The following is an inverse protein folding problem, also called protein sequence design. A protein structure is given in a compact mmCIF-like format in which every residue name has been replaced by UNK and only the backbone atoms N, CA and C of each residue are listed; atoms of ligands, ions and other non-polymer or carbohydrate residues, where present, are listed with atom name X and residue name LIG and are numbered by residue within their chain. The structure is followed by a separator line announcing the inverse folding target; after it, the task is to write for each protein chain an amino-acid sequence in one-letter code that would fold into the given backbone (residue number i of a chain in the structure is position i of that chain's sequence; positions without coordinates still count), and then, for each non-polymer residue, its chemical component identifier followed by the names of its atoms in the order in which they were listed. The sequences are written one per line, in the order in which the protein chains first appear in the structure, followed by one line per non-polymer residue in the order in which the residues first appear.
data_IF_329048832948
#
_entry.id   IF_329048832948
#
_cell.length_a   1.000
_cell.length_b   1.000
_cell.length_c   1.000
_cell.angle_alpha   90.00
_cell.angle_beta   90.00
_cell.angle_gamma   90.00
#
_symmetry.space_group_name_H-M   'P 1'
#
loop_
_entity.id
_entity.type
_entity.pdbx_description
1 polymer ?
#
# COMPACT_ATOMS: atom_id res chain seq x y z
N UNK A 1 17.20 -16.44 22.47
CA UNK A 1 17.03 -14.93 21.84
C UNK A 1 15.67 -14.45 22.88
N UNK A 2 15.65 -13.28 23.25
CA UNK A 2 14.91 -12.65 24.26
C UNK A 2 13.17 -12.71 23.41
N UNK A 3 12.49 -12.30 24.50
CA UNK A 3 11.45 -11.87 23.96
C UNK A 3 10.89 -11.00 23.35
N UNK A 4 11.53 -10.29 23.44
CA UNK A 4 11.58 -8.35 23.25
C UNK A 4 11.73 -8.63 22.10
N UNK A 5 13.31 -9.15 21.38
CA UNK A 5 13.13 -9.24 20.11
C UNK A 5 12.56 -9.72 19.21
N UNK A 6 12.37 -10.61 19.51
CA UNK A 6 11.10 -11.30 18.88
C UNK A 6 9.31 -10.78 18.44
N UNK A 7 9.40 -9.89 19.48
CA UNK A 7 8.29 -8.97 19.68
C UNK A 7 8.87 -7.79 18.70
N UNK A 8 9.50 -7.92 18.70
CA UNK A 8 10.44 -6.24 17.88
C UNK A 8 10.18 -7.19 16.26
N UNK A 9 11.44 -8.00 16.09
CA UNK A 9 11.15 -8.51 14.57
C UNK A 9 9.31 -8.12 13.77
N UNK A 10 8.98 -9.28 14.74
CA UNK A 10 7.06 -9.39 13.63
C UNK A 10 6.70 -7.95 13.74
N UNK A 11 6.68 -7.52 14.80
CA UNK A 11 5.76 -5.92 14.37
C UNK A 11 6.11 -5.37 13.53
N UNK A 12 7.50 -5.17 12.92
CA UNK A 12 7.82 -4.39 11.21
C UNK A 12 7.42 -5.40 9.98
N UNK A 13 6.65 -6.81 10.70
CA UNK A 13 6.04 -7.35 9.16
C UNK A 13 4.72 -7.35 9.17
N UNK A 14 4.07 -7.09 7.93
CA UNK A 14 3.08 -7.05 7.34
C UNK A 14 2.48 -7.90 6.75
N UNK A 15 1.09 -8.75 7.02
CA UNK A 15 1.60 -10.22 6.56
C UNK A 15 0.11 -10.50 5.89
N UNK A 16 0.25 -11.19 4.74
CA UNK A 16 -1.33 -11.92 4.18
C UNK A 16 -1.97 -13.18 4.95
N UNK A 17 -3.40 -13.60 4.80
CA UNK A 17 -3.89 -14.37 4.93
C UNK A 17 -4.02 -15.95 3.97
N UNK A 18 -4.10 -16.91 4.32
CA UNK A 18 -4.95 -18.26 3.30
C UNK A 18 -6.23 -17.73 2.43
N UNK A 19 -6.99 -17.55 3.57
CA UNK A 19 -8.48 -17.52 3.03
C UNK A 19 -9.41 -16.94 3.73
N UNK A 20 -10.48 -16.99 3.57
CA UNK A 20 -11.41 -16.40 4.52
C UNK A 20 -11.72 -16.34 5.74
N UNK A 21 -10.73 -17.13 6.34
CA UNK A 21 -10.79 -17.84 7.77
C UNK A 21 -9.34 -18.11 8.39
N UNK A 22 -8.95 -17.81 9.30
CA UNK A 22 -7.69 -18.40 9.93
C UNK A 22 -7.71 -20.31 10.20
N UNK A 23 -6.42 -20.67 9.37
CA UNK A 23 -6.64 -21.77 10.05
C UNK A 23 -5.89 -21.99 11.14
N UNK A 24 -5.44 -23.48 11.75
CA UNK A 24 -4.89 -23.55 12.75
C UNK A 24 -3.23 -23.51 12.74
N UNK A 25 -2.95 -23.65 11.58
CA UNK A 25 -1.01 -23.18 11.05
C UNK A 25 -0.97 -21.62 11.14
N UNK A 26 -2.10 -21.22 10.51
CA UNK A 26 -2.07 -19.34 10.63
C UNK A 26 -2.22 -18.74 12.47
N UNK A 27 -3.04 -19.37 13.01
CA UNK A 27 -3.22 -19.02 14.34
C UNK A 27 -1.72 -19.63 14.97
N UNK A 28 -1.05 -20.47 15.08
CA UNK A 28 -0.13 -20.90 15.55
C UNK A 28 1.17 -19.60 14.70
N UNK A 29 1.56 -19.80 14.15
CA UNK A 29 2.51 -18.87 13.57
C UNK A 29 2.60 -17.54 13.65
N UNK A 30 1.09 -17.16 13.84
CA UNK A 30 0.69 -15.32 14.12
C UNK A 30 0.63 -15.18 15.33
N UNK A 31 0.39 -16.05 16.16
CA UNK A 31 1.09 -16.11 17.85
C UNK A 31 2.70 -15.97 17.89
N UNK A 32 3.38 -16.38 16.82
CA UNK A 32 4.33 -16.64 17.04
C UNK A 32 5.47 -15.65 16.74
N UNK A 33 4.74 -14.85 15.62
CA UNK A 33 5.87 -13.58 14.61
C UNK A 33 5.13 -12.81 15.23
N UNK A 34 3.70 -12.29 15.80
CA UNK A 34 2.85 -11.25 16.20
C UNK A 34 2.98 -10.06 15.21
N UNK A 35 2.68 -10.16 13.80
CA UNK A 35 3.13 -8.94 12.41
C UNK A 35 1.94 -7.60 13.14
N UNK A 36 2.77 -6.49 12.67
CA UNK A 36 2.47 -4.86 12.71
C UNK A 36 1.30 -4.78 12.14
N UNK A 37 1.39 -5.87 11.08
CA UNK A 37 -0.24 -5.42 9.95
C UNK A 37 -0.51 -6.77 9.82
N UNK A 38 -2.05 -6.89 8.89
CA UNK A 38 -2.54 -7.91 8.25
C UNK A 38 -2.96 -7.56 6.74
N UNK A 39 -2.70 -7.50 5.99
CA UNK A 39 -3.33 -7.50 4.62
C UNK A 39 -4.18 -8.57 3.89
N UNK A 40 -5.41 -8.22 3.81
CA UNK A 40 -6.46 -8.81 2.77
C UNK A 40 -6.20 -8.40 1.32
N UNK A 41 -6.36 -9.70 0.56
CA UNK A 41 -6.76 -10.01 -0.50
C UNK A 41 -8.11 -10.34 -1.42
N UNK A 42 -8.07 -10.10 -2.15
CA UNK A 42 -9.78 -11.09 -3.00
C UNK A 42 -9.99 -12.01 -2.36
N UNK A 43 -8.94 -13.25 -2.38
CA UNK A 43 -9.77 -14.13 -1.45
C UNK A 43 -9.69 -14.26 0.21
N UNK A 44 -9.22 -13.22 0.94
CA UNK A 44 -10.07 -13.43 2.45
C UNK A 44 -11.50 -12.24 2.42
N UNK A 45 -11.90 -11.96 1.86
CA UNK A 45 -12.98 -10.47 1.20
C UNK A 45 -13.95 -11.80 0.76
N UNK A 46 -15.27 -12.33 1.39
CA UNK A 46 -16.59 -12.81 0.88
C UNK A 46 -17.72 -11.30 1.30
N UNK A 47 -17.60 -10.99 2.69
CA UNK A 47 -19.00 -10.05 3.01
C UNK A 47 -18.16 -9.29 4.65
N UNK A 48 -19.36 -8.28 4.63
CA UNK A 48 -18.41 -7.24 6.02
C UNK A 48 -18.18 -7.88 6.97
N UNK A 49 -19.49 -8.84 7.33
CA UNK A 49 -18.71 -9.32 8.50
C UNK A 49 -18.25 -10.34 9.11
N UNK A 50 -17.94 -11.38 7.69
CA UNK A 50 -17.09 -12.62 8.06
C UNK A 50 -15.12 -11.72 7.64
N UNK A 51 -15.43 -10.72 7.17
CA UNK A 51 -13.90 -10.10 6.91
C UNK A 51 -13.69 -9.26 8.03
N UNK A 52 -14.71 -8.63 9.04
CA UNK A 52 -14.52 -7.94 10.33
C UNK A 52 -14.18 -8.98 11.58
N UNK A 53 -14.81 -10.42 11.03
CA UNK A 53 -14.64 -11.46 12.24
C UNK A 53 -13.08 -12.14 11.83
N UNK A 54 -12.70 -12.26 11.05
CA UNK A 54 -11.41 -12.47 10.60
C UNK A 54 -10.50 -11.56 10.83
N UNK A 55 -10.19 -10.20 10.11
CA UNK A 55 -9.27 -8.78 11.04
C UNK A 55 -9.35 -8.92 12.31
N UNK A 56 -10.00 -9.18 13.06
CA UNK A 56 -10.58 -9.39 14.60
C UNK A 56 -9.55 -10.27 15.16
N UNK A 57 -9.86 -11.40 14.40
CA UNK A 57 -9.21 -12.63 15.10
C UNK A 57 -7.69 -12.83 14.70
N UNK A 58 -7.35 -12.32 13.51
CA UNK A 58 -5.77 -12.06 13.52
C UNK A 58 -5.05 -11.20 13.95
N UNK A 59 -5.43 -10.01 14.21
CA UNK A 59 -5.37 -8.70 14.67
C UNK A 59 -5.13 -8.82 16.20
N UNK A 60 -6.19 -9.81 16.68
CA UNK A 60 -5.68 -10.38 18.39
C UNK A 60 -4.88 -11.61 18.59
N UNK A 61 -3.97 -11.83 17.62
CA UNK A 61 -2.60 -12.42 17.62
C UNK A 61 -1.59 -11.81 17.45
N UNK A 62 -1.97 -10.60 16.73
CA UNK A 62 -0.40 -9.75 16.06
C UNK A 62 -0.48 -8.83 17.01
N UNK A 63 0.71 -7.81 16.65
CA UNK A 63 0.96 -6.68 17.69
C UNK A 63 0.07 -5.73 17.96
N UNK A 64 0.15 -5.16 19.63
CA UNK A 64 -0.83 -3.94 19.50
C UNK A 64 -0.92 -2.84 18.52
N UNK A 65 -1.92 -2.42 18.02
CA UNK A 65 -2.02 -1.41 16.96
C UNK A 65 -1.72 -2.20 15.85
N UNK A 66 -1.89 -3.21 15.48
CA UNK A 66 -1.35 -3.60 14.19
C UNK A 66 -2.23 -3.19 13.02
N UNK A 67 -1.82 -2.93 11.67
CA UNK A 67 -2.47 -2.37 10.41
C UNK A 67 -3.49 -3.43 10.22
N UNK A 68 -4.49 -3.15 9.42
CA UNK A 68 -5.69 -3.68 8.81
C UNK A 68 -5.53 -3.29 7.11
N UNK A 69 -4.92 -3.42 6.48
CA UNK A 69 -4.84 -3.37 5.17
C UNK A 69 -5.15 -3.70 3.98
N UNK A 70 -5.84 -3.01 3.10
CA UNK A 70 -6.28 -3.64 1.70
C UNK A 70 -6.23 -2.92 0.60
N UNK A 71 -5.98 -3.33 -0.72
CA UNK A 71 -5.61 -2.45 -1.75
C UNK A 71 -7.28 -2.21 -1.94
N UNK A 72 -7.68 -0.94 -1.85
CA UNK A 72 -8.91 -0.09 -2.64
C UNK A 72 -8.05 1.41 -3.55
N UNK A 73 -7.78 1.40 -4.55
CA UNK A 73 -7.88 2.41 -5.06
C UNK A 73 -8.55 3.12 -5.99
N UNK A 74 -9.64 1.56 -6.43
CA UNK A 74 -10.81 1.77 -7.50
C UNK A 74 -10.31 1.45 -9.13
N UNK A 75 -11.33 1.38 -10.10
CA UNK A 75 -11.02 0.47 -11.01
C UNK A 75 -10.13 -0.86 -11.22
N UNK A 76 -9.52 -1.18 -11.57
CA UNK A 76 -8.89 -2.53 -11.44
C UNK A 76 -8.34 -3.35 -10.30
N UNK A 77 -7.52 -2.27 -9.23
CA UNK A 77 -7.15 -2.65 -7.83
C UNK A 77 -8.18 -2.28 -7.27
N UNK A 78 -9.40 -2.81 -6.64
CA UNK A 78 -10.39 -2.67 -5.94
C UNK A 78 -10.56 -4.44 -5.13
N UNK A 79 -10.40 -4.49 -3.61
CA UNK A 79 -10.44 -5.84 -3.36
C UNK A 79 -11.43 -6.13 -2.70
N UNK A 80 -12.38 -5.34 -2.76
CA UNK A 80 -13.73 -5.08 -2.23
C UNK A 80 -15.09 -5.17 -3.51
N UNK A 81 -14.34 -4.78 -5.02
CA UNK A 81 -15.73 -4.79 -5.91
C UNK A 81 -16.63 -6.02 -6.01
N UNK A 82 -16.33 -7.47 -5.81
CA UNK A 82 -17.13 -8.39 -5.69
C UNK A 82 -18.22 -8.66 -4.25
N UNK A 83 -17.70 -8.36 -3.29
CA UNK A 83 -18.06 -8.00 -1.88
C UNK A 83 -19.04 -6.66 -1.52
N UNK A 84 -18.97 -5.79 -2.52
CA UNK A 84 -20.22 -4.10 -2.50
C UNK A 84 -20.28 -3.69 -3.32
N UNK A 85 -19.31 -2.86 -4.63
CA UNK A 85 -19.33 -2.40 -5.55
C UNK A 85 -18.24 -1.91 -6.72
N UNK A 86 -17.96 -1.95 -7.60
CA UNK A 86 -17.15 -1.36 -8.16
C UNK A 86 -16.95 -0.11 -8.28
N UNK A 87 -15.86 1.06 -8.13
CA UNK A 87 -15.77 1.61 -7.72
C UNK A 87 -14.93 2.13 -9.16
N UNK A 88 -15.13 3.64 -9.73
CA UNK A 88 -14.24 3.96 -10.29
C UNK A 88 -12.71 3.98 -10.47
N UNK A 89 -11.83 4.13 -12.02
CA UNK A 89 -10.69 4.71 -11.58
C UNK A 89 -10.21 5.65 -11.24
N UNK A 90 -8.99 6.05 -10.77
CA UNK A 90 -8.19 7.43 -10.47
C UNK A 90 -8.47 8.21 -12.04
N UNK A 91 -8.03 7.37 -12.86
CA UNK A 91 -7.73 8.47 -14.16
C UNK A 91 -9.41 8.20 -14.57
N UNK A 92 -10.49 7.71 -14.37
CA UNK A 92 -11.65 8.07 -14.59
C UNK A 92 -12.26 9.24 -14.16
N UNK A 93 -12.14 9.55 -12.37
CA UNK A 93 -12.67 10.49 -11.63
C UNK A 93 -11.83 11.84 -11.96
N UNK A 94 -10.47 11.57 -12.42
CA UNK A 94 -9.27 13.16 -12.10
C UNK A 94 -9.90 13.40 -13.64
N UNK A 95 -10.50 12.77 -14.63
CA UNK A 95 -10.51 13.28 -15.71
C UNK A 95 -11.74 14.32 -15.91
N UNK A 96 -13.23 13.33 -15.34
CA UNK A 96 -14.19 13.72 -15.39
C UNK A 96 -14.18 14.85 -14.31
N UNK A 97 -13.51 15.22 -12.99
CA UNK A 97 -13.19 16.09 -12.42
C UNK A 97 -12.73 17.41 -13.00
N UNK A 98 -11.66 17.05 -14.56
CA UNK A 98 -11.16 18.19 -15.23
C UNK A 98 -12.51 18.55 -16.15
N UNK A 99 -12.78 17.89 -17.04
CA UNK A 99 -13.95 18.40 -18.17
C UNK A 99 -14.94 18.81 -17.10
N UNK A 100 -15.34 18.81 -16.45
CA UNK A 100 -16.71 19.30 -15.15
C UNK A 100 -16.02 20.49 -14.32
N UNK A 101 -15.16 20.60 -14.33
CA UNK A 101 -14.68 21.68 -13.62
C UNK A 101 -14.78 21.40 -12.22
N UNK A 102 -15.10 20.27 -11.69
CA UNK A 102 -15.00 19.72 -9.97
C UNK A 102 -14.44 18.91 -9.42
N UNK A 103 -13.10 19.21 -8.72
CA UNK A 103 -12.18 18.94 -8.41
C UNK A 103 -12.16 18.02 -6.53
N UNK A 104 -13.99 18.28 -6.64
CA UNK A 104 -14.11 17.53 -4.88
C UNK A 104 -14.87 16.30 -5.68
N UNK A 105 -14.81 15.94 -6.62
CA UNK A 105 -15.30 14.40 -7.14
C UNK A 105 -13.92 13.96 -6.88
N UNK A 106 -12.56 14.23 -6.94
CA UNK A 106 -11.43 13.19 -5.60
C UNK A 106 -11.66 12.80 -4.23
N UNK A 107 -12.39 14.39 -3.68
CA UNK A 107 -12.73 13.89 -2.39
C UNK A 107 -13.84 12.99 -2.36
N UNK A 108 -15.25 13.08 -2.84
CA UNK A 108 -16.29 12.30 -3.36
C UNK A 108 -15.28 10.94 -3.00
N UNK A 109 -14.92 10.99 -4.26
CA UNK A 109 -13.72 9.24 -4.62
C UNK A 109 -13.05 8.39 -3.13
N UNK A 110 -12.17 9.46 -2.46
CA UNK A 110 -11.84 8.90 -0.70
C UNK A 110 -12.73 8.85 -0.19
N UNK A 111 -13.49 9.63 0.19
CA UNK A 111 -14.80 9.38 0.78
C UNK A 111 -15.67 8.14 0.84
N UNK A 112 -15.85 7.77 -0.43
CA UNK A 112 -16.18 6.50 -0.90
C UNK A 112 -15.61 5.22 -0.82
N UNK A 113 -14.73 5.15 -1.11
CA UNK A 113 -13.36 4.61 -0.73
C UNK A 113 -13.48 3.78 0.81
N UNK A 114 -12.90 5.16 1.37
CA UNK A 114 -13.02 5.57 3.35
C UNK A 114 -14.34 4.56 3.58
N UNK A 115 -15.06 4.77 3.42
CA UNK A 115 -16.59 4.24 3.76
C UNK A 115 -16.34 2.62 3.23
N UNK A 116 -16.03 2.37 2.35
CA UNK A 116 -16.14 1.55 2.07
C UNK A 116 -14.94 0.55 2.93
N UNK A 117 -14.14 0.70 2.77
CA UNK A 117 -12.50 -0.10 3.28
C UNK A 117 -13.11 -0.02 5.02
N UNK A 118 -13.56 1.23 5.44
CA UNK A 118 -14.17 1.15 7.26
C UNK A 118 -15.39 0.33 7.46
N UNK A 119 -16.18 -0.07 6.60
CA UNK A 119 -17.59 -0.79 6.28
C UNK A 119 -16.90 -2.27 6.77
N UNK A 120 -15.66 -2.94 6.26
CA UNK A 120 -15.55 -4.02 5.82
C UNK A 120 -14.12 -3.99 7.51
N UNK A 121 -14.16 -3.48 7.89
CA UNK A 121 -13.29 -3.41 8.95
C UNK A 121 -11.64 -3.13 9.10
N UNK A 122 -11.47 -2.62 7.78
CA UNK A 122 -10.05 -2.03 7.97
C UNK A 122 -9.86 -0.40 8.31
N UNK A 123 -8.69 -0.28 8.78
CA UNK A 123 -8.45 1.06 9.16
C UNK A 123 -7.36 1.62 8.48
N UNK A 124 -6.97 1.06 7.15
CA UNK A 124 -5.71 1.51 6.18
C UNK A 124 -6.59 0.92 4.63
N UNK A 125 -5.80 2.31 3.98
CA UNK A 125 -6.24 1.35 2.12
C UNK A 125 -4.27 1.71 1.51
N UNK A 126 -4.19 0.81 1.01
CA UNK A 126 -2.82 0.69 0.15
C UNK A 126 -3.04 2.24 -1.48
N UNK A 127 -3.54 3.14 -1.01
CA UNK A 127 -3.87 4.13 -1.85
C UNK A 127 -3.27 5.52 -1.22
N UNK A 128 -3.16 6.71 -2.20
CA UNK A 128 -3.49 6.61 -3.67
C UNK A 128 -2.27 6.28 -4.25
N UNK A 129 -2.47 6.19 -6.01
CA UNK A 129 -1.00 6.26 -6.79
C UNK A 129 -0.92 7.25 -7.01
N UNK A 130 0.30 7.66 -6.90
CA UNK A 130 1.29 8.86 -7.17
C UNK A 130 1.98 8.60 -8.07
N UNK A 131 1.85 7.44 -9.15
CA UNK A 131 2.83 7.60 -10.13
C UNK A 131 2.04 8.45 -11.25
N UNK A 132 2.94 8.54 -12.25
CA UNK A 132 2.60 9.92 -13.99
C UNK A 132 1.81 8.57 -14.77
N UNK A 133 1.18 9.16 -15.24
CA UNK A 133 0.63 7.98 -16.96
C UNK A 133 1.62 8.42 -18.08
N UNK A 134 2.91 8.18 -17.93
CA UNK A 134 3.93 7.46 -18.87
C UNK A 134 3.65 6.53 -19.57
N UNK A 135 3.74 6.57 -21.39
CA UNK A 135 3.56 5.68 -22.24
C UNK A 135 4.49 4.48 -21.95
N UNK A 136 5.50 4.24 -20.97
CA UNK A 136 6.48 3.60 -20.83
C UNK A 136 5.81 2.72 -19.79
N UNK A 137 5.48 3.06 -19.20
CA UNK A 137 4.39 2.21 -18.16
C UNK A 137 2.63 2.44 -18.24
N UNK A 138 2.16 2.22 -19.37
CA UNK A 138 0.95 2.13 -20.18
C UNK A 138 0.53 1.04 -19.53
N UNK A 139 0.99 -0.35 -19.85
CA UNK A 139 0.68 -1.93 -19.85
C UNK A 139 0.67 -2.10 -18.01
N UNK A 140 1.49 -1.40 -17.39
CA UNK A 140 1.85 -1.97 -15.82
C UNK A 140 0.66 -0.96 -15.26
N UNK A 141 0.63 0.40 -15.12
CA UNK A 141 0.36 1.30 -14.47
C UNK A 141 -1.95 1.25 -15.42
N UNK A 142 -2.07 1.35 -16.35
CA UNK A 142 -3.32 1.01 -16.76
C UNK A 142 -3.80 2.24 -16.24
N UNK A 143 -5.60 2.27 -16.23
CA UNK A 143 -6.08 3.70 -15.46
C UNK A 143 -5.38 4.09 -13.90
N UNK A 144 -4.78 3.39 -13.36
CA UNK A 144 -4.40 3.35 -11.92
C UNK A 144 -3.89 4.73 -11.68
N UNK A 145 -3.61 5.77 -12.55
CA UNK A 145 -2.80 6.77 -12.38
C UNK A 145 -3.84 7.89 -12.54
N UNK A 146 -3.95 9.18 -12.18
CA UNK A 146 -4.85 10.12 -11.93
C UNK A 146 -4.35 11.06 -13.25
N UNK A 147 -2.83 10.90 -14.31
CA UNK A 147 -3.01 12.24 -14.59
C UNK A 147 -1.21 11.76 -15.35
N UNK A 148 -0.82 12.27 -15.99
CA UNK A 148 0.40 12.31 -16.71
C UNK A 148 1.87 13.37 -16.41
N UNK A 149 1.39 14.59 -15.62
CA UNK A 149 1.81 15.63 -15.13
C UNK A 149 1.77 15.63 -13.64
N UNK A 150 2.83 16.14 -13.00
CA UNK A 150 2.62 16.01 -10.99
C UNK A 150 1.45 16.92 -10.75
N UNK A 151 1.38 17.90 -11.98
CA UNK A 151 0.11 18.88 -11.12
C UNK A 151 -0.94 18.36 -11.07
N UNK A 152 -1.49 17.55 -12.01
CA UNK A 152 -3.11 16.23 -12.11
C UNK A 152 -3.04 15.64 -11.13
N UNK A 153 -1.55 14.63 -10.84
CA UNK A 153 -1.46 13.36 -9.62
C UNK A 153 -1.51 14.61 -8.33
N UNK A 154 -1.03 15.45 -7.99
CA UNK A 154 -1.10 16.00 -6.92
C UNK A 154 -2.63 16.63 -6.74
N UNK A 155 -3.46 17.43 -7.62
CA UNK A 155 -4.53 17.88 -7.44
C UNK A 155 -5.52 16.87 -7.31
N UNK A 156 -5.53 15.42 -7.51
CA UNK A 156 -6.25 14.62 -7.91
C UNK A 156 -6.38 13.88 -6.35
N UNK A 157 -4.70 13.74 -5.75
CA UNK A 157 -4.34 13.08 -4.27
C UNK A 157 -4.51 14.22 -3.33
N UNK A 158 -4.42 15.34 -3.52
CA UNK A 158 -4.51 16.24 -2.30
C UNK A 158 -6.22 15.99 -2.14
N UNK A 159 -6.92 16.10 -2.89
CA UNK A 159 -8.65 15.90 -2.52
C UNK A 159 -8.85 14.50 -2.15
N UNK A 160 -8.20 13.25 -2.84
CA UNK A 160 -8.54 11.83 -2.53
C UNK A 160 -8.50 11.63 -1.03
N UNK A 161 -6.47 11.94 -0.53
CA UNK A 161 -6.52 12.37 1.09
C UNK A 161 -7.53 12.93 1.59
N UNK A 162 -8.23 14.16 1.37
CA UNK A 162 -8.59 14.30 2.11
C UNK A 162 -10.15 13.81 2.33
N UNK A 163 -10.65 13.29 1.30
CA UNK A 163 -11.76 11.93 1.38
C UNK A 163 -11.22 10.88 2.39
N UNK A 164 -10.28 10.49 2.15
CA UNK A 164 -9.98 9.19 3.35
C UNK A 164 -9.74 9.68 4.42
N UNK A 165 -9.23 10.96 5.08
CA UNK A 165 -8.88 11.11 6.23
C UNK A 165 -10.10 11.93 7.30
N UNK A 166 -11.42 12.00 6.12
CA UNK A 166 -12.65 12.53 7.08
C UNK A 166 -13.51 11.21 7.62
N UNK A 167 -12.93 9.48 6.82
CA UNK A 167 -13.28 8.79 7.02
C UNK A 167 -12.51 7.97 8.11
N UNK A 168 -11.24 8.80 8.39
CA UNK A 168 -10.23 8.41 9.40
C UNK A 168 -9.75 7.04 8.64
N UNK A 169 -9.65 6.75 7.86
CA UNK A 169 -8.83 5.54 7.19
C UNK A 169 -7.36 6.06 6.62
N UNK A 170 -6.39 5.53 7.10
CA UNK A 170 -4.95 5.73 6.49
C UNK A 170 -4.44 5.88 5.08
N UNK A 171 -4.41 6.55 4.72
CA UNK A 171 -3.71 6.38 3.73
C UNK A 171 -2.45 5.72 3.36
N UNK A 172 -1.83 5.08 2.47
CA UNK A 172 -0.25 5.07 1.49
C UNK A 172 -0.13 5.35 -0.09
N UNK A 173 0.51 6.73 0.32
CA UNK A 173 0.78 6.60 -1.49
C UNK A 173 1.90 6.12 -1.88
N UNK A 174 1.61 5.59 -3.20
CA UNK A 174 2.35 4.59 -4.41
C UNK A 174 2.39 4.48 -5.41
N UNK A 175 3.33 4.60 -6.20
CA UNK A 175 4.79 3.75 -5.24
C UNK A 175 6.09 4.32 -5.53
N UNK A 176 6.78 4.81 -4.87
CA UNK A 176 7.77 6.01 -4.47
C UNK A 176 9.07 5.24 -5.30
N UNK A 177 10.00 5.59 -5.86
CA UNK A 177 10.37 7.46 -5.68
C UNK A 177 9.17 7.64 -7.46
N UNK A 178 8.94 6.60 -7.75
CA UNK A 178 7.91 6.26 -9.39
C UNK A 178 7.72 5.33 -10.49
N UNK A 179 6.58 5.07 -10.36
CA UNK A 179 6.82 4.06 -11.51
C UNK A 179 6.27 4.36 -13.01
N UNK A 180 6.73 5.61 -13.33
CA UNK A 180 5.68 5.80 -14.96
C UNK A 180 6.34 5.97 -15.61
N UNK A 181 8.13 5.90 -15.29
CA UNK A 181 9.17 5.17 -16.54
C UNK A 181 9.37 3.55 -16.08
N UNK A 182 8.76 2.51 -15.61
CA UNK A 182 8.94 1.12 -15.59
C UNK A 182 8.54 0.50 -17.62
N UNK A 183 9.20 0.02 -17.77
CA UNK A 183 8.70 -0.63 -19.07
C UNK A 183 8.82 -2.42 -18.51
N UNK A 184 7.85 -2.87 -19.12
CA UNK A 184 7.64 -4.33 -18.51
C UNK A 184 7.03 -5.17 -17.73
N UNK A 185 6.53 -5.91 -17.50
CA UNK A 185 5.59 -6.55 -15.94
C UNK A 185 6.94 -6.90 -14.96
N UNK A 186 6.33 -5.68 -13.92
CA UNK A 186 6.88 -6.00 -12.73
C UNK A 186 6.88 -6.97 -12.01
N UNK A 187 6.35 -7.92 -12.15
CA UNK A 187 6.02 -9.48 -11.60
C UNK A 187 6.92 -10.28 -11.64
N UNK A 188 7.39 -10.27 -13.07
CA UNK A 188 8.14 -11.23 -13.47
C UNK A 188 9.28 -10.99 -13.91
N UNK A 189 10.00 -9.42 -13.43
CA UNK A 189 11.53 -8.85 -14.14
C UNK A 189 11.63 -7.39 -12.43
N UNK A 190 12.82 -7.35 -12.22
CA UNK A 190 13.28 -6.20 -11.69
C UNK A 190 12.97 -5.55 -12.95
N UNK A 191 11.83 -4.15 -12.29
CA UNK A 191 11.67 -3.14 -13.55
C UNK A 191 13.19 -2.09 -13.66
N UNK A 192 13.62 -2.04 -14.61
CA UNK A 192 14.76 -1.02 -14.61
C UNK A 192 13.96 0.24 -14.98
N UNK A 193 14.15 1.33 -14.73
CA UNK A 193 13.53 3.09 -14.83
C UNK A 193 14.87 3.47 -15.17
N UNK A 194 15.54 4.30 -16.60
CA UNK A 194 16.43 5.10 -17.04
C UNK A 194 16.33 6.21 -16.66
N UNK A 195 15.55 6.77 -16.10
CA UNK A 195 15.26 8.05 -15.67
C UNK A 195 16.66 8.30 -14.85
N UNK A 196 17.16 9.78 -14.88
CA UNK A 196 18.13 10.19 -14.11
C UNK A 196 17.14 11.23 -12.57
N UNK A 197 18.40 11.18 -11.77
CA UNK A 197 17.72 11.73 -10.22
C UNK A 197 16.76 13.21 -10.91
N UNK A 198 18.05 13.97 -11.58
CA UNK A 198 16.92 15.21 -11.79
C UNK A 198 15.78 15.28 -12.33
N UNK A 199 15.64 14.00 -13.81
CA UNK A 199 14.33 14.19 -13.81
C UNK A 199 13.40 13.53 -13.01
N UNK A 200 13.73 12.49 -12.27
CA UNK A 200 12.82 12.19 -11.08
C UNK A 200 12.29 12.87 -10.35
N UNK A 201 13.03 13.68 -9.78
CA UNK A 201 12.97 14.70 -8.84
C UNK A 201 12.07 16.10 -9.53
N UNK A 202 12.37 16.15 -10.38
CA UNK A 202 11.62 16.89 -11.42
C UNK A 202 10.16 17.22 -11.73
N UNK A 203 9.88 15.42 -11.88
CA UNK A 203 8.35 14.84 -12.13
C UNK A 203 7.84 14.16 -11.27
N UNK A 204 8.52 12.78 -11.59
CA UNK A 204 8.00 11.54 -10.31
C UNK A 204 7.78 11.63 -8.78
N UNK A 205 8.79 12.39 -8.15
CA UNK A 205 8.99 12.64 -7.34
C UNK A 205 8.26 13.88 -6.56
N UNK A 206 7.92 15.04 -7.55
CA UNK A 206 7.16 16.05 -7.06
C UNK A 206 5.20 15.68 -6.15
N UNK A 207 4.75 14.84 -6.34
CA UNK A 207 3.84 14.94 -5.83
C UNK A 207 4.19 14.01 -4.51
N UNK A 208 5.15 13.46 -4.04
CA UNK A 208 5.27 13.15 -2.64
C UNK A 208 6.12 14.66 -1.92
N UNK A 209 6.97 15.19 -2.61
CA UNK A 209 7.11 16.36 -2.13
C UNK A 209 6.13 17.36 -1.84
N UNK A 210 5.54 17.54 -2.08
CA UNK A 210 3.83 18.47 -1.98
C UNK A 210 3.39 17.86 -0.73
N UNK A 211 2.64 16.34 -0.92
CA UNK A 211 1.90 15.99 0.32
C UNK A 211 2.42 14.96 1.23
N UNK A 212 4.03 15.19 1.32
CA UNK A 212 4.21 14.44 2.35
C UNK A 212 3.70 14.22 3.64
N UNK A 213 3.31 15.75 3.64
CA UNK A 213 2.64 15.65 5.38
C UNK A 213 1.50 15.12 5.53
N UNK A 214 0.75 15.11 4.42
CA UNK A 214 -0.70 14.64 4.62
C UNK A 214 -0.92 13.39 4.02
N UNK A 215 0.49 12.68 4.08
CA UNK A 215 0.67 11.05 3.73
C UNK A 215 0.88 10.33 4.68
N UNK A 216 -0.17 9.58 5.85
CA UNK A 216 0.28 9.14 7.01
C UNK A 216 1.67 7.71 6.59
N UNK A 217 1.48 6.97 5.11
CA UNK A 217 1.80 5.88 4.62
C UNK A 217 2.96 6.35 3.54
N UNK A 218 3.95 5.70 2.95
CA UNK A 218 4.44 5.61 1.79
C UNK A 218 4.84 4.50 1.41
N UNK A 219 4.75 4.14 0.02
CA UNK A 219 5.07 2.72 -0.41
C UNK A 219 6.33 3.08 -0.91
N UNK A 220 7.24 2.12 -0.81
CA UNK A 220 8.57 1.83 -1.77
C UNK A 220 8.17 0.71 -2.67
N UNK A 221 8.69 1.09 -3.93
CA UNK A 221 8.73 0.02 -5.28
C UNK A 221 10.33 -0.76 -5.09
N UNK A 222 9.61 -2.32 -6.11
CA UNK A 222 11.14 -2.81 -6.12
C UNK A 222 11.27 -2.61 -7.42
N UNK A 223 11.74 -1.70 -8.05
CA UNK A 223 12.50 -1.04 -9.44
C UNK A 223 13.40 -0.80 -9.05
N UNK A 224 14.53 -0.82 -9.86
CA UNK A 224 15.90 -0.49 -10.04
C UNK A 224 15.87 0.97 -10.96
N UNK A 225 16.84 2.34 -10.36
CA UNK A 225 16.71 3.62 -11.29
C UNK A 225 18.28 3.36 -11.58
N UNK A 226 18.99 2.86 -12.58
CA UNK A 226 20.37 2.77 -13.28
C UNK A 226 21.30 4.11 -13.20
N UNK A 227 20.30 5.36 -13.53
CA UNK A 227 20.71 6.07 -13.79
C UNK A 227 20.79 7.60 -12.50
N UNK A 228 20.78 6.49 -11.12
CA UNK A 228 21.11 7.58 -10.15
C UNK A 228 21.99 6.78 -8.79
N UNK A 229 22.31 7.22 -7.63
CA UNK A 229 23.33 6.73 -7.41
C UNK A 229 23.14 5.85 -6.35
N UNK A 230 21.81 5.13 -6.80
CA UNK A 230 20.97 3.77 -6.30
C UNK A 230 21.52 2.32 -7.44
N UNK A 231 22.17 2.82 -8.72
CA UNK A 231 22.25 2.17 -9.72
C UNK A 231 21.57 0.75 -10.09
N UNK A 232 21.85 -0.35 -9.68
CA UNK A 232 21.08 -1.48 -10.00
C UNK A 232 20.27 -1.82 -8.91
N UNK A 233 20.61 -1.44 -7.33
CA UNK A 233 19.58 -1.64 -6.50
C UNK A 233 18.49 -1.36 -6.04
N UNK A 234 17.64 -2.04 -6.32
CA UNK A 234 16.10 -1.70 -6.36
C UNK A 234 15.78 -1.04 -4.81
N UNK A 235 14.61 -0.06 -5.43
CA UNK A 235 14.14 1.31 -4.56
C UNK A 235 13.94 1.28 -2.71
N UNK A 236 13.40 -0.49 -2.92
CA UNK A 236 12.97 -0.97 -1.27
C UNK A 236 14.18 -1.23 -0.83
N UNK A 237 15.68 -1.54 -1.04
CA UNK A 237 16.39 -1.90 -0.87
C UNK A 237 17.69 -0.97 -0.49
N UNK A 238 17.20 0.10 -1.14
CA UNK A 238 18.18 1.42 -0.83
C UNK A 238 18.02 2.66 0.15
N UNK A 239 19.52 2.95 0.77
CA UNK A 239 19.22 4.00 1.91
C UNK A 239 19.36 5.34 1.12
N UNK A 240 19.86 5.09 -0.60
CA UNK A 240 19.34 6.82 -1.04
C UNK A 240 18.51 6.92 -0.79
N UNK A 241 17.71 6.26 -1.64
CA UNK A 241 16.13 6.65 -1.85
C UNK A 241 14.87 6.64 -0.74
N UNK A 242 15.44 5.68 0.31
CA UNK A 242 14.57 5.76 2.02
C UNK A 242 15.16 6.72 2.48
N UNK A 243 16.68 6.99 3.08
CA UNK A 243 16.90 7.35 3.77
C UNK A 243 17.47 8.95 3.41
N UNK A 244 18.08 8.45 2.42
CA UNK A 244 18.81 10.39 1.81
C UNK A 244 17.93 11.02 1.21
N UNK A 245 16.51 10.20 0.48
CA UNK A 245 15.52 11.25 -0.58
C UNK A 245 14.37 11.36 0.33
N UNK A 246 14.20 10.33 0.95
CA UNK A 246 12.84 10.73 1.19
C UNK A 246 12.52 11.46 2.58
N UNK A 247 13.56 10.47 3.79
CA UNK A 247 13.56 10.65 4.72
C UNK A 247 14.71 12.16 4.78
N UNK A 248 15.31 12.22 4.54
CA UNK A 248 16.33 13.82 4.88
C UNK A 248 15.99 14.85 3.60
N UNK A 249 16.22 14.33 2.74
CA UNK A 249 16.08 15.48 1.35
C UNK A 249 14.35 15.68 1.26
N UNK A 250 13.60 15.24 1.35
CA UNK A 250 12.06 15.28 1.58
C UNK A 250 11.52 15.82 2.97
N UNK A 251 11.75 15.55 4.10
CA UNK A 251 11.60 15.62 5.28
C UNK A 251 10.48 14.71 5.86
N UNK A 252 10.08 13.19 5.12
CA UNK A 252 9.21 12.61 5.17
C UNK A 252 8.99 11.86 6.62
N UNK A 253 7.86 12.18 7.63
CA UNK A 253 8.14 11.37 8.71
C UNK A 253 7.03 10.54 9.14
N UNK A 254 5.84 10.06 8.36
CA UNK A 254 5.27 9.05 8.10
C UNK A 254 5.72 7.62 8.28
N UNK A 255 4.71 6.54 8.23
CA UNK A 255 5.01 5.20 7.77
C UNK A 255 6.12 5.19 6.60
N UNK A 256 7.55 4.25 6.61
CA UNK A 256 7.53 3.69 4.95
C UNK A 256 7.48 2.33 4.98
N UNK A 257 6.77 2.29 4.08
CA UNK A 257 5.94 0.32 3.95
C UNK A 257 6.96 0.07 2.52
N UNK A 258 7.20 -1.20 2.20
CA UNK A 258 7.82 -2.09 1.24
C UNK A 258 6.60 -2.28 0.35
N UNK A 259 6.54 -1.97 -0.84
CA UNK A 259 5.91 -3.36 -1.67
C UNK A 259 6.43 -4.86 -1.24
N UNK A 260 5.49 -5.70 -2.02
CA UNK A 260 5.44 -6.84 -1.09
C UNK A 260 6.53 -7.97 -1.44
N UNK A 261 7.59 -7.95 -0.76
CA UNK A 261 8.82 -8.65 -0.77
C UNK A 261 8.51 -9.72 -1.01
N UNK A 262 7.39 -10.76 -2.37
CA UNK A 262 7.12 -11.86 -3.08
C UNK A 262 7.30 -11.41 -4.32
N UNK A 263 7.52 -10.56 -4.50
CA UNK A 263 7.02 -9.86 -6.19
C UNK A 263 8.73 -10.36 -6.73
N UNK A 264 8.75 -10.60 -8.19
CA UNK A 264 9.54 -10.89 -9.00
C UNK A 264 10.80 -9.72 -8.97
N UNK A 265 10.57 -8.44 -8.59
CA UNK A 265 10.88 -7.36 -8.93
C UNK A 265 12.47 -7.39 -7.56
N UNK A 266 12.08 -7.97 -7.01
CA UNK A 266 12.74 -8.09 -5.26
C UNK A 266 13.58 -9.60 -5.31
N UNK A 267 12.56 -10.46 -5.57
CA UNK A 267 12.83 -11.64 -5.18
C UNK A 267 13.96 -12.30 -6.44
N UNK A 268 14.51 -11.21 -7.76
CA UNK A 268 15.04 -12.24 -8.56
C UNK A 268 16.78 -11.34 -8.47
N UNK A 269 16.66 -10.35 -7.18
CA UNK A 269 17.63 -9.37 -7.04
C UNK A 269 18.27 -10.06 -5.74
N UNK A 270 17.52 -10.56 -4.83
CA UNK A 270 18.05 -11.07 -3.79
C UNK A 270 17.30 -12.03 -2.69
N UNK A 271 17.52 -13.25 -2.21
CA UNK A 271 16.70 -14.04 -1.33
C UNK A 271 16.19 -13.18 -0.49
N UNK A 272 14.68 -14.01 0.07
CA UNK A 272 13.68 -13.23 0.67
C UNK A 272 14.38 -12.69 2.53
N UNK A 273 15.46 -13.34 2.59
CA UNK A 273 16.26 -13.29 4.10
C UNK A 273 16.61 -12.41 3.65
N UNK A 274 17.59 -11.76 2.51
CA UNK A 274 18.46 -10.69 2.33
C UNK A 274 17.58 -9.53 2.10
N UNK A 275 16.07 -9.51 1.70
CA UNK A 275 15.49 -8.48 1.29
C UNK A 275 14.93 -7.96 2.74
N UNK A 276 14.40 -9.13 3.57
CA UNK A 276 13.83 -8.41 4.73
C UNK A 276 15.19 -8.14 5.53
N UNK A 277 16.31 -8.11 5.64
CA UNK A 277 17.22 -7.71 6.78
C UNK A 277 17.85 -6.11 5.63
N UNK A 278 17.79 -6.03 4.34
CA UNK A 278 18.65 -4.91 3.63
C UNK A 278 17.37 -3.94 3.38
N UNK A 279 16.31 -3.95 3.60
CA UNK A 279 15.27 -3.10 3.46
C UNK A 279 14.78 -2.91 4.82
N UNK A 280 15.35 -3.41 5.90
CA UNK A 280 15.53 -2.49 7.08
C UNK A 280 16.66 -1.72 7.62
N UNK A 281 17.71 -2.06 7.24
CA UNK A 281 19.00 -1.40 7.21
C UNK A 281 18.75 -0.47 6.15
N UNK A 282 18.04 -0.08 5.30
CA UNK A 282 17.29 0.85 3.94
C UNK A 282 17.03 2.17 4.77
N UNK A 283 16.50 1.46 5.98
CA UNK A 283 15.42 2.64 6.44
C UNK A 283 13.95 2.30 6.94
N UNK A 284 13.27 0.94 5.71
CA UNK A 284 12.26 1.07 6.55
C UNK A 284 11.71 1.07 7.81
N UNK A 285 10.12 1.24 7.68
CA UNK A 285 9.56 1.01 9.22
C UNK A 285 8.47 -0.28 9.24
N UNK A 286 8.16 -0.68 7.79
CA UNK A 286 7.20 -2.20 7.76
C UNK A 286 7.73 -2.54 6.58
N UNK A 287 7.62 -3.48 6.47
CA UNK A 287 7.92 -4.96 5.14
C UNK A 287 6.51 -5.62 4.92
N UNK A 288 6.05 -5.89 4.21
CA UNK A 288 5.26 -7.26 3.48
C UNK A 288 5.52 -8.19 2.92
N UNK A 289 5.12 -9.50 3.29
CA UNK A 289 5.53 -10.69 3.18
C UNK A 289 3.85 -11.46 2.93
N UNK A 290 2.99 -11.20 1.76
CA UNK A 290 1.54 -10.89 1.60
C UNK A 290 1.20 -12.51 1.34
N UNK A 291 1.82 -13.74 0.64
CA UNK A 291 1.51 -14.89 0.21
C UNK A 291 1.58 -16.50 0.90
N UNK A 292 2.85 -16.55 1.05
CA UNK A 292 3.87 -17.97 1.33
C UNK A 292 3.86 -17.80 2.86
N UNK A 293 3.29 -18.26 3.91
CA UNK A 293 3.35 -18.87 5.46
C UNK A 293 5.39 -18.84 5.45
N UNK A 294 5.77 -19.68 4.71
CA UNK A 294 7.05 -20.31 4.86
C UNK A 294 8.02 -19.17 4.53
N UNK A 295 8.17 -17.65 3.62
CA UNK A 295 8.95 -16.88 3.40
C UNK A 295 7.98 -15.84 4.17
N UNK A 296 7.12 -16.00 5.13
CA UNK A 296 7.00 -14.98 6.44
C UNK A 296 7.57 -15.21 7.22
N UNK A 297 7.90 -16.91 7.57
CA UNK A 297 8.90 -17.26 8.86
C UNK A 297 10.64 -16.83 8.32
N UNK A 298 10.62 -17.30 7.21
CA UNK A 298 12.26 -16.84 6.59
C UNK A 298 12.82 -15.45 6.97
N UNK A 299 11.58 -14.70 6.32
CA UNK A 299 11.82 -13.50 6.70
C UNK A 299 12.07 -12.68 7.69
N UNK A 300 11.09 -13.81 9.23
CA UNK A 300 11.38 -13.10 10.37
C UNK A 300 12.49 -13.77 11.02
N UNK A 301 13.00 -15.06 10.20
CA UNK A 301 14.00 -15.62 11.53
C UNK A 301 15.21 -15.18 10.78
N UNK A 302 15.34 -14.34 9.64
CA UNK A 302 16.20 -13.94 9.07
C UNK A 302 16.84 -12.49 9.69
N UNK A 303 15.38 -11.31 10.10
CA UNK A 303 15.99 -10.63 10.95
C UNK A 303 16.61 -10.45 12.48
N UNK A 304 15.83 -11.90 13.04
CA UNK A 304 16.06 -12.13 14.17
C UNK A 304 17.62 -12.89 14.32
N UNK A 305 17.86 -13.66 13.08
CA UNK A 305 19.34 -14.08 13.11
C UNK A 305 20.24 -12.99 13.01
N UNK A 306 19.96 -11.64 12.09
CA UNK A 306 20.94 -10.53 12.08
C UNK A 306 20.62 -10.09 13.32
N UNK A 307 20.27 -9.84 14.08
CA UNK A 307 19.71 -8.81 15.34
C UNK A 307 20.84 -9.82 16.43
N UNK A 308 21.23 -11.37 16.39
CA UNK A 308 22.36 -12.12 17.06
C UNK A 308 23.37 -12.26 16.93
N UNK A 309 23.38 -11.68 15.39
CA UNK A 309 25.13 -11.53 15.02
C UNK A 309 25.59 -10.10 15.01
N UNK A 310 24.39 -8.80 14.63
CA UNK A 310 24.96 -7.59 14.55
C UNK A 310 24.47 -6.83 15.73
N UNK A 311 25.39 -6.30 16.91
CA UNK A 311 24.42 -5.46 17.96
C UNK A 311 24.19 -4.17 17.32
N UNK A 312 24.59 -3.30 16.37
CA UNK A 312 24.43 -2.33 15.44
C UNK A 312 22.73 -2.79 14.66
N UNK A 313 22.54 -3.88 13.91
CA UNK A 313 21.40 -4.28 13.24
C UNK A 313 20.54 -4.53 14.77
N UNK A 314 20.54 -5.04 15.46
CA UNK A 314 19.45 -4.91 16.73
C UNK A 314 19.20 -4.03 17.62
N UNK A 315 20.45 -2.64 17.36
CA UNK A 315 19.79 -1.48 18.16
C UNK A 315 18.86 -1.06 17.19
N UNK A 316 19.07 -0.74 16.09
CA UNK A 316 18.34 -0.81 14.46
C UNK A 316 16.91 -1.26 13.83
N UNK A 317 16.71 -2.68 14.42
CA UNK A 317 15.57 -2.82 14.49
C UNK A 317 14.33 -2.84 16.08
N UNK A 318 14.97 -2.83 17.32
CA UNK A 318 14.38 -2.39 17.95
C UNK A 318 13.87 -1.06 18.06
N UNK A 319 14.95 0.26 17.64
CA UNK A 319 14.53 1.37 17.69
C UNK A 319 13.30 2.11 15.76
N UNK A 320 13.28 0.72 15.08
CA UNK A 320 12.54 0.73 14.24
C UNK A 320 11.26 0.50 14.45
N UNK A 321 10.87 -0.55 15.56
CA UNK A 321 10.37 -1.59 16.09
C UNK A 321 9.22 -0.29 16.89
N UNK A 322 9.90 0.57 17.87
CA UNK A 322 9.54 1.11 18.42
C UNK A 322 8.91 2.58 17.50
N UNK A 323 9.50 2.87 16.83
CA UNK A 323 9.08 4.11 15.74
C UNK A 323 7.95 3.97 15.27
N UNK A 324 7.82 2.66 14.87
CA UNK A 324 6.37 2.44 13.90
C UNK A 324 5.14 1.48 14.93
N UNK A 325 5.64 1.21 15.86
CA UNK A 325 4.60 0.94 16.80
C UNK A 325 3.82 2.52 17.50
N UNK A 326 4.64 3.35 17.76
CA UNK A 326 4.32 4.87 18.24
C UNK A 326 3.13 5.19 16.70
N UNK A 327 3.55 5.27 15.85
CA UNK A 327 2.84 5.27 14.63
C UNK A 327 1.94 4.64 14.19
N UNK A 328 2.03 3.74 14.49
CA UNK A 328 0.56 2.54 13.97
C UNK A 328 -0.37 2.81 15.10
N UNK A 329 0.00 3.10 16.40
CA UNK A 329 -0.81 3.56 17.62
C UNK A 329 -1.84 4.68 16.83
N UNK A 330 -1.06 5.84 16.54
CA UNK A 330 -1.85 7.49 16.05
C UNK A 330 -2.59 6.49 15.33
N UNK A 331 -2.20 5.81 14.12
CA UNK A 331 -3.15 5.50 13.03
C UNK A 331 -4.64 4.91 13.31
N UNK A 332 -4.23 3.53 13.87
CA UNK A 332 -5.44 3.00 14.71
C UNK A 332 -6.49 3.34 15.26
N UNK A 333 -5.61 4.63 16.66
CA UNK A 333 -6.69 5.23 17.55
C UNK A 333 -7.82 5.76 16.86
N UNK A 334 -8.12 6.06 15.47
CA UNK A 334 -8.97 7.33 14.83
C UNK A 334 -9.70 6.18 14.07
N UNK A 335 -9.41 4.64 14.12
CA UNK A 335 -10.43 3.86 12.86
C UNK A 335 -11.41 2.84 13.56
N UNK A 336 -11.75 2.95 14.98
CA UNK A 336 -12.80 2.01 15.73
C UNK A 336 -13.91 2.30 14.59
N UNK A 337 -14.46 1.33 14.46
CA UNK A 337 -15.68 1.78 13.40
C UNK A 337 -16.71 0.57 13.92
N UNK A 338 -18.07 1.01 14.04
CA UNK A 338 -19.27 0.13 14.10
C UNK A 338 -19.73 -1.11 13.20
N UNK A 339 -20.08 -1.56 13.05
CA UNK A 339 -20.58 -2.83 11.77
C UNK A 339 -21.44 -1.90 11.34
N UNK A 340 -22.07 -2.20 10.25
CA UNK A 340 -23.01 -1.05 8.99
C UNK A 340 -24.35 -1.97 9.68
N UNK A 341 -25.23 -1.92 9.70
CA UNK A 341 -26.27 -2.17 9.08
C UNK A 341 -26.77 -2.59 7.15
N UNK A 342 -27.18 -3.42 7.22
CA UNK A 342 -27.64 -3.82 5.89
C UNK A 342 -28.39 -2.76 5.05
N UNK A 343 -29.38 -2.13 5.89
CA UNK A 343 -29.86 -0.67 5.26
C UNK A 343 -28.81 0.21 5.04
N UNK A 344 -27.40 0.40 5.63
CA UNK A 344 -26.30 1.44 5.53
C UNK A 344 -25.42 0.45 4.30
N UNK A 345 -25.41 -0.47 4.41
CA UNK A 345 -24.53 -1.48 3.38
C UNK A 345 -25.15 -0.92 1.94
N UNK A 346 -26.63 -1.15 2.01
CA UNK A 346 -27.68 -1.23 0.67
C UNK A 346 -27.22 0.31 0.02
N UNK A 347 -27.47 1.76 1.52
CA UNK A 347 -27.31 3.01 0.68
C UNK A 347 -26.18 3.09 0.21
N UNK A 348 -24.85 2.27 0.74
CA UNK A 348 -23.45 3.07 0.17
C UNK A 348 -23.26 2.21 -1.04
N UNK A 349 -23.57 0.69 -1.08
CA UNK A 349 -23.49 -0.01 -2.62
C UNK A 349 -24.15 1.36 -3.64
N UNK A 350 -25.38 1.66 -3.22
CA UNK A 350 -26.11 2.47 -4.21
C UNK A 350 -25.85 3.81 -4.29
N UNK A 351 -24.97 4.15 -3.47
CA UNK A 351 -24.16 5.75 -3.40
C UNK A 351 -22.73 5.38 -4.20
N UNK A 352 -22.35 4.41 -3.79
CA UNK A 352 -21.22 3.87 -4.94
C UNK A 352 -21.57 3.60 -6.51
N UNK A 353 -22.40 3.39 -7.02
CA UNK A 353 -23.21 2.94 -7.96
C UNK A 353 -23.86 4.03 -9.14
N UNK A 354 -24.02 5.36 -8.09
CA UNK A 354 -24.58 6.75 -8.59
C UNK A 354 -23.66 7.49 -8.81
N UNK A 355 -22.13 7.22 -8.03
CA UNK A 355 -21.01 8.07 -8.26
C UNK A 355 -20.58 7.83 -9.63
N UNK A 356 -20.31 6.31 -9.80
CA UNK A 356 -19.84 5.59 -11.06
C UNK A 356 -20.48 6.23 -12.53
N UNK A 357 -22.23 6.16 -12.47
CA UNK A 357 -22.83 7.26 -13.26
C UNK A 357 -22.62 8.46 -13.66
N UNK A 358 -22.26 8.88 -12.18
CA UNK A 358 -21.76 10.79 -12.80
C UNK A 358 -20.52 10.75 -13.32
N UNK A 359 -19.52 9.94 -13.17
CA UNK A 359 -17.92 9.89 -13.82
C UNK A 359 -18.24 9.16 -15.34
N UNK A 360 -18.85 8.30 -15.57
CA UNK A 360 -19.38 7.93 -16.63
C UNK A 360 -19.77 8.31 -17.65
N UNK A 361 -20.85 9.23 -17.32
CA UNK A 361 -21.43 10.42 -18.02
C UNK A 361 -20.22 11.85 -18.76
N UNK A 362 -19.54 11.98 -17.74
CA UNK A 362 -18.41 13.19 -17.79
C UNK A 362 -17.52 12.47 -18.81
N UNK A 363 -17.00 11.07 -18.94
CA UNK A 363 -16.17 10.87 -19.68
C UNK A 363 -16.37 10.56 -20.90
N UNK A 364 -17.99 10.79 -21.66
CA UNK A 364 -18.40 9.98 -22.64
C UNK A 364 -18.13 8.40 -22.98
N UNK A 365 -17.91 7.78 -22.10
CA UNK A 365 -17.34 6.20 -22.32
C UNK A 365 -18.97 5.58 -22.30
N UNK A 366 -19.11 5.04 -23.42
CA UNK A 366 -19.57 3.25 -23.19
C UNK A 366 -18.12 2.75 -22.61
N UNK A 367 -19.25 2.07 -21.38
CA UNK A 367 -19.06 0.79 -20.58
C UNK A 367 -17.52 -0.19 -21.30
N UNK A 368 -16.45 0.65 -20.72
CA UNK A 368 -15.28 -0.28 -21.35
C UNK A 368 -15.97 -2.01 -20.49
N UNK A 369 -15.98 -2.90 -21.70
CA UNK A 369 -16.19 -4.37 -20.83
C UNK A 369 -15.01 -4.21 -20.27
N UNK A 370 -15.04 -5.40 -19.13
CA UNK A 370 -13.56 -5.50 -18.07
C UNK A 370 -13.08 -6.59 -18.95
N UNK A 371 -11.56 -6.12 -18.52
CA UNK A 371 -10.20 -6.65 -19.33
C UNK A 371 -9.94 -7.04 -17.87
N UNK A 372 -9.61 -7.51 -17.58
CA UNK A 372 -8.74 -8.26 -16.26
C UNK A 372 -7.10 -8.06 -16.44
N UNK A 373 -6.92 -7.15 -15.20
CA UNK A 373 -5.78 -6.94 -15.26
C UNK A 373 -4.48 -7.92 -14.83
N UNK A 374 -3.38 -8.11 -15.02
CA UNK A 374 -2.61 -9.27 -14.55
C UNK A 374 -2.32 -8.88 -12.78
N UNK A 375 -2.65 -7.65 -12.38
CA UNK A 375 -2.86 -7.46 -11.09
C UNK A 375 -4.34 -8.30 -10.13
N UNK A 376 -5.01 -8.53 -10.74
CA UNK A 376 -6.41 -9.39 -9.94
C UNK A 376 -5.84 -10.81 -9.91
N UNK A 377 -5.13 -11.40 -10.18
CA UNK A 377 -4.95 -13.22 -10.09
C UNK A 377 -3.90 -13.06 -8.57
N UNK A 378 -3.70 -12.53 -8.52
CA UNK A 378 -2.65 -12.39 -7.21
C UNK A 378 -3.25 -12.24 -5.45
#
# INVERSE_FOLDING_TARGET
MTQPLRRAAGSLLVVGLAGPELTGLERAWLRLVRPGGIILFKRNIAEPTQTRALLTEATGLAAPHALRCVDVEGGTVNRLRDALAPLPSAQAVAAAARTLGRPALGREHGDLIGRAVRAFGFNSTLAPVLDLALPEAAEVMGSRTAGSTPQEVSAYVREFLAGLASQKIAACGKHFPGLGGAAGDTHLLTPSIARSYEQLWSSDIVPYRELHRALPMIMINHAAYPATFSGATPASASPFWITKVLRQRIGYRGLIFSDDLEMGGILKFMSIEEAAVTTIRAGMDLIEICHSPELILRGYEALLAEAERSAAFRKLLLDRARTAAHKRKRLSAQSESRPLTQKQMSALRERILRFNDTIAAASGAQTAKNTTSPVEVS
#
